data_IF_652786942351
#
_entry.id   IF_652786942351
#
_cell.length_a   1.000
_cell.length_b   1.000
_cell.length_c   1.000
_cell.angle_alpha   90.00
_cell.angle_beta   90.00
_cell.angle_gamma   90.00
#
_symmetry.space_group_name_H-M   'P 1'
#
loop_
_entity.id
_entity.type
_entity.pdbx_description
1 polymer ?
#
# COMPACT_ATOMS: atom_id res chain seq x y z
N UNK A 1 -40.01 47.49 -24.78
CA UNK A 1 -39.10 46.15 -25.47
C UNK A 1 -38.38 45.53 -23.66
N UNK A 2 -38.70 44.64 -23.66
CA UNK A 2 -38.10 43.91 -22.31
C UNK A 2 -37.13 43.09 -22.85
N UNK A 3 -36.00 43.66 -21.92
CA UNK A 3 -34.63 42.74 -22.58
C UNK A 3 -34.48 42.04 -21.50
N UNK A 4 -35.00 40.92 -21.73
CA UNK A 4 -34.67 39.86 -20.63
C UNK A 4 -32.94 39.33 -20.26
N UNK A 5 -32.62 39.40 -18.99
CA UNK A 5 -30.59 39.26 -18.83
C UNK A 5 -31.31 37.78 -18.47
N UNK A 6 -30.35 36.83 -19.07
CA UNK A 6 -30.11 35.78 -18.69
C UNK A 6 -28.63 35.38 -17.88
N UNK A 7 -29.19 35.79 -16.85
CA UNK A 7 -28.16 35.18 -15.15
C UNK A 7 -27.72 33.59 -15.86
N UNK A 8 -26.82 32.99 -16.45
CA UNK A 8 -25.90 32.14 -16.31
C UNK A 8 -25.59 31.95 -14.99
N UNK A 9 -26.27 31.06 -14.35
CA UNK A 9 -25.48 30.21 -13.01
C UNK A 9 -24.52 29.62 -13.07
N UNK A 10 -23.04 30.19 -13.12
CA UNK A 10 -21.93 29.29 -13.03
C UNK A 10 -21.95 28.44 -12.07
N UNK A 11 -22.51 27.12 -12.27
CA UNK A 11 -22.22 26.18 -11.17
C UNK A 11 -20.95 25.24 -10.83
N UNK A 12 -20.28 25.89 -10.07
CA UNK A 12 -18.74 24.94 -9.35
C UNK A 12 -19.37 23.77 -9.35
N UNK A 13 -18.91 23.15 -10.01
CA UNK A 13 -18.67 21.24 -9.39
C UNK A 13 -17.45 21.40 -7.82
N UNK A 14 -18.05 21.58 -6.68
CA UNK A 14 -17.87 21.18 -5.95
C UNK A 14 -16.81 19.28 -6.33
N UNK A 15 -15.83 19.17 -6.36
CA UNK A 15 -15.31 18.18 -6.66
C UNK A 15 -14.47 17.74 -5.61
N UNK A 16 -15.91 16.91 -4.41
CA UNK A 16 -15.40 16.39 -3.14
C UNK A 16 -15.51 14.25 -3.45
N UNK A 17 -14.95 14.29 -4.87
CA UNK A 17 -15.15 12.63 -5.14
C UNK A 17 -13.49 12.51 -6.05
N UNK A 18 -13.04 11.82 -5.13
CA UNK A 18 -11.42 11.94 -4.99
C UNK A 18 -11.13 11.56 -7.15
N UNK A 19 -10.40 12.60 -7.56
CA UNK A 19 -10.13 12.43 -9.22
C UNK A 19 -9.51 11.08 -9.74
N UNK A 20 -10.28 10.56 -10.55
CA UNK A 20 -9.11 9.48 -11.07
C UNK A 20 -8.24 9.47 -12.03
N UNK A 21 -7.01 8.84 -11.52
CA UNK A 21 -5.60 9.21 -12.48
C UNK A 21 -5.77 9.71 -14.04
N UNK A 22 -5.16 10.83 -13.94
CA UNK A 22 -5.07 10.90 -15.33
C UNK A 22 -4.50 9.38 -16.33
N UNK A 23 -4.79 9.68 -17.65
CA UNK A 23 -4.35 8.60 -18.61
C UNK A 23 -2.42 8.82 -18.41
N UNK A 24 -2.04 7.62 -18.48
CA UNK A 24 -0.17 7.45 -18.28
C UNK A 24 0.00 7.87 -16.96
N UNK A 25 -0.50 7.80 -15.69
CA UNK A 25 -0.17 7.84 -14.64
C UNK A 25 0.76 6.47 -14.37
N UNK A 26 2.04 6.81 -13.41
CA UNK A 26 2.78 5.70 -12.85
C UNK A 26 2.74 5.95 -11.58
N UNK A 27 3.19 4.57 -11.15
CA UNK A 27 3.15 4.27 -9.76
C UNK A 27 4.62 3.78 -9.11
N UNK A 28 5.80 4.50 -8.27
CA UNK A 28 7.03 4.28 -8.08
C UNK A 28 6.79 3.63 -6.41
N UNK A 29 7.03 2.48 -6.42
CA UNK A 29 6.80 1.69 -4.56
C UNK A 29 8.49 1.98 -4.25
N UNK A 30 8.52 1.26 -3.05
CA UNK A 30 9.66 0.94 -2.40
C UNK A 30 10.45 0.41 -2.79
N UNK A 31 11.82 -0.49 -2.59
CA UNK A 31 12.29 -1.43 -2.82
C UNK A 31 11.75 -2.79 -2.51
N UNK A 32 12.11 -3.88 -2.78
CA UNK A 32 11.68 -5.15 -2.10
C UNK A 32 12.52 -5.50 -1.34
N UNK A 33 11.84 -5.89 -0.11
CA UNK A 33 12.70 -6.20 1.44
C UNK A 33 13.00 -7.80 1.53
N UNK A 34 13.84 -8.10 2.09
CA UNK A 34 14.51 -9.67 2.62
C UNK A 34 15.40 -9.54 3.51
N UNK A 35 14.68 -10.12 4.81
CA UNK A 35 15.39 -10.17 6.18
C UNK A 35 15.25 -11.62 6.93
N UNK A 36 16.22 -11.57 7.94
CA UNK A 36 16.77 -12.81 8.59
C UNK A 36 16.57 -12.58 9.83
N UNK A 37 15.22 -13.12 10.54
CA UNK A 37 15.65 -12.75 12.04
C UNK A 37 16.33 -14.06 12.72
N UNK A 38 17.11 -13.89 14.03
CA UNK A 38 17.33 -14.33 14.54
C UNK A 38 16.45 -15.88 14.78
N UNK A 39 17.64 -16.89 15.31
CA UNK A 39 16.47 -17.87 16.30
C UNK A 39 15.40 -17.55 17.75
N UNK A 40 14.60 -17.99 17.40
CA UNK A 40 13.61 -17.32 18.67
C UNK A 40 12.91 -18.63 18.45
N UNK A 41 12.51 -19.35 20.01
CA UNK A 41 11.95 -20.99 19.55
C UNK A 41 9.94 -20.56 20.75
N UNK A 42 10.07 -19.07 20.91
CA UNK A 42 9.15 -19.42 22.19
C UNK A 42 7.57 -18.42 21.47
N UNK A 43 8.55 -17.65 20.87
CA UNK A 43 7.31 -16.37 20.14
C UNK A 43 7.07 -15.69 18.90
N UNK A 44 6.11 -15.42 18.09
CA UNK A 44 5.42 -15.37 16.79
C UNK A 44 6.44 -13.89 16.72
N UNK A 45 7.41 -13.66 15.92
CA UNK A 45 7.33 -12.07 16.22
C UNK A 45 6.35 -11.42 15.05
N UNK A 46 6.37 -9.99 15.02
CA UNK A 46 5.63 -8.83 14.43
C UNK A 46 6.56 -8.43 14.09
N UNK A 47 6.34 -8.21 11.90
CA UNK A 47 6.87 -7.38 11.91
C UNK A 47 6.22 -5.95 11.23
N UNK A 48 6.08 -5.00 11.28
CA UNK A 48 5.31 -3.65 10.66
C UNK A 48 6.58 -3.18 9.99
N UNK A 49 6.09 -2.54 8.62
CA UNK A 49 6.90 -1.78 7.59
C UNK A 49 5.59 -0.96 7.17
N UNK A 50 5.95 0.16 6.97
CA UNK A 50 5.29 1.50 6.20
C UNK A 50 6.27 1.61 4.79
N UNK A 51 5.02 1.63 3.91
CA UNK A 51 5.60 1.44 2.61
C UNK A 51 5.06 2.53 1.93
N UNK A 52 5.97 3.50 0.81
CA UNK A 52 5.52 4.87 0.61
C UNK A 52 5.46 4.22 -0.88
N UNK A 53 4.49 4.64 -1.47
CA UNK A 53 3.95 3.98 -2.96
C UNK A 53 3.46 6.02 -3.01
N UNK A 54 4.49 6.68 -4.83
CA UNK A 54 4.26 7.80 -5.09
C UNK A 54 3.49 7.30 -6.88
N UNK A 55 2.61 8.29 -6.68
CA UNK A 55 1.73 8.59 -7.86
C UNK A 55 2.77 9.46 -8.99
N UNK A 56 2.39 9.56 -9.98
CA UNK A 56 3.27 10.56 -10.87
C UNK A 56 2.44 10.50 -11.93
N UNK A 57 1.73 11.69 -12.73
CA UNK A 57 1.31 12.01 -13.96
C UNK A 57 2.20 11.21 -15.10
N UNK A 58 1.47 11.78 -16.43
CA UNK A 58 2.87 11.63 -17.77
C UNK A 58 3.73 11.96 -17.71
N UNK A 59 3.71 13.54 -17.67
CA UNK A 59 4.85 14.47 -17.53
C UNK A 59 5.38 14.64 -16.36
N UNK A 60 5.46 13.74 -15.42
CA UNK A 60 6.25 13.25 -14.47
C UNK A 60 6.07 13.97 -13.08
N UNK A 61 5.01 14.97 -12.89
CA UNK A 61 4.34 15.68 -12.29
C UNK A 61 3.65 14.69 -11.00
N UNK A 62 3.83 15.46 -9.92
CA UNK A 62 3.40 14.65 -8.69
C UNK A 62 1.62 14.85 -8.47
N UNK A 63 1.14 13.72 -8.32
CA UNK A 63 -0.56 13.63 -8.54
C UNK A 63 -1.33 13.26 -6.50
N UNK A 64 -1.72 14.45 -6.52
CA UNK A 64 -1.87 14.51 -4.80
C UNK A 64 -3.46 14.78 -5.25
N UNK A 65 -4.38 13.84 -4.05
CA UNK A 65 -5.76 13.51 -3.71
C UNK A 65 -5.89 12.36 -5.03
N UNK A 66 -5.16 11.94 -5.22
CA UNK A 66 -5.31 10.67 -6.23
C UNK A 66 -5.68 9.07 -5.15
N UNK A 67 -6.87 8.41 -5.29
CA UNK A 67 -6.86 7.27 -4.89
C UNK A 67 -6.68 6.41 -5.29
N UNK A 68 -5.33 5.67 -4.64
CA UNK A 68 -4.31 4.59 -4.55
C UNK A 68 -5.03 3.73 -3.80
N UNK A 69 -5.43 1.87 -4.43
CA UNK A 69 -6.21 1.05 -3.54
C UNK A 69 -4.85 0.37 -3.57
N UNK A 70 -4.78 -0.57 -2.48
CA UNK A 70 -3.74 -1.28 -1.81
C UNK A 70 -4.32 -3.07 -1.72
N UNK A 71 -3.68 -3.94 -2.20
CA UNK A 71 -4.26 -5.37 -2.02
C UNK A 71 -3.27 -6.13 -1.04
N UNK A 72 -3.48 -6.31 -0.29
CA UNK A 72 -2.49 -7.97 0.03
C UNK A 72 -2.27 -8.96 -0.94
N UNK A 73 -1.10 -9.37 -1.17
CA UNK A 73 -0.97 -10.70 -1.57
C UNK A 73 0.41 -11.73 -1.19
N UNK A 74 0.02 -12.59 -1.11
CA UNK A 74 0.68 -13.66 0.07
C UNK A 74 -0.44 -15.03 0.16
N UNK A 75 0.15 -16.16 0.22
CA UNK A 75 -0.24 -17.56 0.58
C UNK A 75 -0.85 -17.46 2.40
N UNK A 76 -1.97 -17.08 2.91
CA UNK A 76 -1.59 -17.72 4.46
C UNK A 76 -1.89 -16.21 5.19
N UNK A 77 -2.70 -16.18 6.25
CA UNK A 77 -2.75 -15.59 6.92
C UNK A 77 -1.68 -14.58 8.12
N UNK A 78 0.21 -15.02 7.66
CA UNK A 78 1.13 -14.57 7.78
C UNK A 78 0.80 -13.05 7.72
N UNK A 79 0.30 -12.37 6.49
CA UNK A 79 0.94 -11.03 5.91
C UNK A 79 -0.87 -10.17 6.19
N UNK A 80 -0.78 -8.85 6.48
CA UNK A 80 -2.25 -8.76 6.38
C UNK A 80 -1.31 -6.89 5.76
N UNK A 81 -2.55 -6.00 5.45
CA UNK A 81 -2.38 -4.70 5.69
C UNK A 81 -2.57 -4.10 7.34
N UNK A 82 -2.20 -3.04 6.98
CA UNK A 82 -2.41 -2.76 8.57
C UNK A 82 -2.52 -1.03 7.91
N UNK A 83 -3.06 -0.15 9.03
CA UNK A 83 -3.46 0.99 9.34
C UNK A 83 -1.69 1.69 10.00
N UNK A 84 -1.83 3.31 10.10
CA UNK A 84 -0.98 4.31 10.12
C UNK A 84 -0.42 3.84 11.81
N UNK A 85 -0.72 3.18 12.37
CA UNK A 85 -0.42 2.83 13.86
C UNK A 85 -0.19 1.10 13.91
N UNK A 86 0.19 0.74 12.84
CA UNK A 86 0.30 -0.73 12.58
C UNK A 86 -0.49 -1.89 13.24
N UNK A 87 -2.17 -1.09 13.19
CA UNK A 87 -3.09 -2.20 13.35
C UNK A 87 -3.73 -3.13 12.35
N UNK A 88 -3.64 -4.13 12.15
CA UNK A 88 -4.09 -5.18 11.09
C UNK A 88 -5.55 -4.58 10.90
N UNK A 89 -5.31 -4.59 9.40
CA UNK A 89 -6.43 -4.74 8.60
C UNK A 89 -7.08 -5.83 8.29
N UNK A 90 -8.14 -6.25 8.25
CA UNK A 90 -9.06 -7.77 8.10
C UNK A 90 -9.56 -7.63 6.41
N UNK A 91 -9.64 -6.28 5.86
CA UNK A 91 -10.42 -6.03 4.67
C UNK A 91 -9.17 -6.64 3.23
N UNK A 92 -9.49 -6.77 2.38
CA UNK A 92 -8.92 -7.69 1.29
C UNK A 92 -8.25 -6.62 0.83
N UNK A 93 -8.89 -5.34 1.13
CA UNK A 93 -8.06 -4.26 0.19
C UNK A 93 -8.01 -2.79 1.41
N UNK A 94 -7.60 -2.21 0.68
CA UNK A 94 -7.68 -0.85 1.57
C UNK A 94 -7.08 0.68 0.37
N UNK A 95 -8.46 1.30 0.32
CA UNK A 95 -7.72 2.71 -0.70
C UNK A 95 -7.26 4.30 0.33
N UNK A 96 -6.49 4.52 -0.25
CA UNK A 96 -5.77 5.63 0.53
C UNK A 96 -5.44 6.57 -0.38
N UNK A 97 -5.98 7.89 -0.23
CA UNK A 97 -5.48 9.03 -1.00
C UNK A 97 -4.12 9.29 -0.93
N UNK A 98 -3.43 10.11 -2.18
CA UNK A 98 -2.06 10.47 -1.91
C UNK A 98 -2.29 11.54 -1.83
N UNK A 99 -1.27 12.20 -0.51
CA UNK A 99 -1.00 13.41 0.17
C UNK A 99 -0.43 14.39 -0.82
N UNK A 100 -0.12 16.14 -0.59
CA UNK A 100 0.38 16.67 -1.51
C UNK A 100 1.68 16.47 -2.29
N UNK A 101 2.44 15.46 -2.02
CA UNK A 101 3.30 14.89 -2.35
C UNK A 101 3.22 14.03 -2.99
N UNK A 102 2.20 12.92 -3.36
CA UNK A 102 1.77 12.34 -4.00
C UNK A 102 2.11 11.07 -4.00
N UNK A 103 2.27 10.84 -2.35
CA UNK A 103 2.54 9.97 -1.64
C UNK A 103 1.72 9.11 -1.06
N UNK A 104 1.05 8.06 -1.42
CA UNK A 104 0.42 7.11 -0.17
C UNK A 104 0.87 6.43 0.47
N UNK A 105 0.69 6.04 1.87
CA UNK A 105 1.37 5.32 2.78
C UNK A 105 0.74 4.25 3.61
N UNK A 106 1.47 2.99 3.22
CA UNK A 106 0.38 2.39 3.72
C UNK A 106 1.31 0.92 4.20
N UNK A 107 0.87 0.98 5.78
CA UNK A 107 1.11 0.02 6.80
C UNK A 107 0.48 -1.83 6.17
N UNK A 108 1.74 -2.13 6.65
CA UNK A 108 2.25 -3.60 6.41
C UNK A 108 2.44 -4.92 7.44
N UNK A 109 2.08 -5.57 7.76
CA UNK A 109 2.80 -6.67 8.97
C UNK A 109 2.79 -8.28 8.78
N UNK A 110 3.74 -8.46 9.03
CA UNK A 110 4.26 -10.05 8.94
C UNK A 110 4.24 -10.66 10.27
N UNK A 111 3.79 -11.48 10.10
CA UNK A 111 3.66 -12.65 11.59
C UNK A 111 4.68 -13.23 10.66
N UNK A 112 5.93 -13.70 11.93
CA UNK A 112 6.77 -15.17 11.73
C UNK A 112 7.22 -15.73 12.79
N UNK A 113 6.31 -17.33 12.66
CA UNK A 113 6.54 -17.94 13.34
C UNK A 113 7.61 -18.45 13.88
N UNK A 114 7.59 -18.85 15.54
CA UNK A 114 8.92 -19.30 16.29
C UNK A 114 9.04 -20.44 15.92
N UNK A 115 10.24 -21.01 15.80
CA UNK A 115 11.25 -22.08 16.01
C UNK A 115 10.44 -23.31 16.74
N UNK A 116 9.49 -24.24 15.72
CA UNK A 116 9.19 -25.42 15.93
C UNK A 116 9.61 -26.38 15.45
N UNK A 117 10.62 -26.29 14.97
CA UNK A 117 11.37 -27.23 13.70
C UNK A 117 12.96 -26.60 14.50
N UNK A 118 13.66 -27.57 13.59
CA UNK A 118 15.18 -27.17 13.09
C UNK A 118 15.71 -26.66 11.97
N UNK A 119 14.39 -26.34 11.42
CA UNK A 119 14.56 -25.93 9.51
C UNK A 119 14.22 -24.00 9.15
N UNK A 120 14.87 -23.77 8.71
CA UNK A 120 14.50 -22.48 8.61
C UNK A 120 12.89 -22.22 8.03
N UNK A 121 12.77 -20.86 8.44
CA UNK A 121 11.17 -20.94 8.33
C UNK A 121 10.94 -20.04 7.52
N UNK A 122 10.57 -19.81 5.88
CA UNK A 122 10.40 -18.32 5.21
C UNK A 122 9.11 -18.39 5.14
N UNK A 123 9.02 -16.67 5.34
CA UNK A 123 7.73 -16.22 5.17
C UNK A 123 7.70 -14.97 4.14
N UNK A 124 6.80 -15.23 3.19
CA UNK A 124 7.04 -14.17 2.23
C UNK A 124 5.39 -13.28 2.43
N UNK A 125 5.77 -12.37 1.17
CA UNK A 125 4.24 -11.48 1.37
C UNK A 125 4.40 -10.47 0.48
N UNK A 126 3.39 -9.70 0.02
CA UNK A 126 3.44 -8.67 -0.95
C UNK A 126 2.22 -8.13 -0.82
N UNK A 127 2.19 -6.63 -1.39
CA UNK A 127 1.28 -5.68 -1.64
C UNK A 127 1.49 -4.88 -2.62
N UNK A 128 0.51 -5.42 -3.18
CA UNK A 128 -0.15 -4.11 -4.67
C UNK A 128 -0.68 -3.13 -4.94
N UNK A 129 -0.35 -2.14 -5.32
CA UNK A 129 -0.41 -0.82 -5.36
C UNK A 129 -0.90 -0.51 -6.27
N UNK A 130 -2.40 0.01 -6.41
CA UNK A 130 -3.15 0.18 -8.02
C UNK A 130 -3.53 1.56 -8.24
N UNK A 131 -3.46 2.32 -9.10
CA UNK A 131 -4.09 3.80 -9.84
C UNK A 131 -4.44 3.83 -11.05
N UNK A 132 -5.87 4.05 -10.92
CA UNK A 132 -6.64 3.80 -12.51
C UNK A 132 -6.23 2.35 -13.04
N UNK A 133 -5.57 1.80 -14.28
CA UNK A 133 -5.37 0.77 -14.22
C UNK A 133 -3.40 0.45 -14.11
N UNK A 134 -2.77 1.16 -13.93
CA UNK A 134 -1.46 1.64 -13.28
C UNK A 134 -1.53 0.34 -12.15
N UNK A 135 -0.70 -0.54 -12.08
CA UNK A 135 -0.04 -1.33 -10.37
C UNK A 135 1.31 -1.53 -10.23
N UNK A 136 1.88 -1.25 -9.22
CA UNK A 136 3.20 -1.61 -8.70
C UNK A 136 2.93 -2.26 -7.98
N UNK A 137 3.95 -3.99 -7.78
CA UNK A 137 4.31 -5.10 -6.82
C UNK A 137 5.22 -4.00 -5.80
N UNK A 138 5.09 -4.35 -4.19
CA UNK A 138 6.69 -4.71 -3.76
C UNK A 138 5.99 -6.21 -2.86
N UNK A 139 7.45 -6.64 -2.42
CA UNK A 139 7.31 -8.22 -2.18
C UNK A 139 8.82 -8.29 -0.80
N UNK A 140 7.63 -8.68 -0.16
CA UNK A 140 9.07 -8.99 1.10
C UNK A 140 8.89 -10.50 1.37
N UNK A 141 10.57 -11.08 1.89
CA UNK A 141 10.94 -12.38 2.38
C UNK A 141 11.75 -12.39 3.51
N UNK A 142 11.13 -13.00 4.72
CA UNK A 142 11.49 -12.86 5.77
C UNK A 142 11.74 -14.60 5.97
N UNK A 143 13.00 -14.67 6.34
CA UNK A 143 13.46 -16.09 7.23
C UNK A 143 13.58 -16.19 8.30
N UNK A 144 12.82 -16.94 9.39
CA UNK A 144 13.44 -17.58 10.78
C UNK A 144 14.64 -18.24 10.45
N UNK A 145 15.68 -18.14 11.04
CA UNK A 145 16.79 -19.03 10.93
C UNK A 145 16.51 -20.13 12.44
N UNK A 146 16.22 -21.13 12.33
CA UNK A 146 15.84 -21.68 13.18
C UNK A 146 17.11 -23.14 13.16
N UNK A 147 17.60 -23.35 12.73
CA UNK A 147 19.40 -24.34 12.69
C UNK A 147 20.38 -23.73 13.79
N UNK A 148 20.31 -24.63 14.26
CA UNK A 148 21.27 -24.95 15.41
C UNK A 148 22.32 -25.36 14.64
N UNK A 149 23.45 -24.01 14.59
CA UNK A 149 24.83 -23.89 14.35
C UNK A 149 25.54 -24.56 14.98
#
# INVERSE_FOLDING_TARGET
>A
MKKTLILMVLIIPLTACGDLAPNGATITGPADSTDTLPRNTSETSVIYRSLNFIAKGQSGEVLSDIEMEFFRGGVDATVSLADSNGNTITAPSMKIKTDERGIARVGFVIRVPGCVTTADIPVSGSIFATVGSVSQLWKASVTRACATT
#
